data_IF_955619834737
#
_entry.id   IF_955619834737
#
_cell.length_a   1.000
_cell.length_b   1.000
_cell.length_c   1.000
_cell.angle_alpha   90.00
_cell.angle_beta   90.00
_cell.angle_gamma   90.00
#
_symmetry.space_group_name_H-M   'P 1'
#
loop_
_entity.id
_entity.type
_entity.pdbx_description
1 polymer ?
#
# COMPACT_ATOMS: atom_id res chain seq x y z
N UNK A 1 -31.23 34.61 11.06
CA UNK A 1 -30.94 33.60 10.32
C UNK A 1 -30.81 33.10 9.04
N UNK A 2 -30.67 34.24 8.25
CA UNK A 2 -29.49 33.53 6.43
C UNK A 2 -28.33 33.24 6.63
N UNK A 3 -27.82 33.25 7.73
CA UNK A 3 -26.00 33.42 8.03
C UNK A 3 -25.97 31.88 8.32
N UNK A 4 -26.79 31.22 8.90
CA UNK A 4 -26.95 29.45 8.94
C UNK A 4 -26.97 28.59 8.19
N UNK A 5 -27.81 29.22 6.86
CA UNK A 5 -28.31 28.29 5.86
C UNK A 5 -27.42 28.34 5.00
N UNK A 6 -26.05 29.30 4.57
CA UNK A 6 -25.03 29.36 3.78
C UNK A 6 -23.79 28.28 4.43
N UNK A 7 -23.55 28.76 6.10
CA UNK A 7 -22.62 27.51 6.30
C UNK A 7 -22.90 26.18 6.21
N UNK A 8 -24.03 25.68 6.42
CA UNK A 8 -24.56 24.40 6.09
C UNK A 8 -24.56 24.12 4.92
N UNK A 9 -24.90 25.05 3.91
CA UNK A 9 -24.71 24.46 2.42
C UNK A 9 -23.47 24.37 2.09
N UNK A 10 -22.56 25.55 2.13
CA UNK A 10 -20.92 25.17 1.75
C UNK A 10 -20.38 24.17 2.76
N UNK A 11 -20.39 23.38 3.63
CA UNK A 11 -19.74 22.81 4.57
C UNK A 11 -20.56 20.99 4.15
N UNK A 12 -21.85 21.16 3.66
CA UNK A 12 -22.61 19.57 2.73
C UNK A 12 -21.64 19.77 1.23
N UNK A 13 -21.93 21.10 0.44
CA UNK A 13 -20.94 20.64 -0.80
C UNK A 13 -19.36 20.05 -0.57
N UNK A 14 -18.83 20.70 0.80
CA UNK A 14 -17.53 20.32 0.58
C UNK A 14 -17.51 19.12 1.38
N UNK A 15 -18.16 18.14 2.36
CA UNK A 15 -18.47 17.10 2.39
C UNK A 15 -18.80 16.09 1.17
N UNK A 16 -20.08 16.52 0.41
CA UNK A 16 -20.47 15.48 -0.74
C UNK A 16 -19.54 15.66 -1.76
N UNK A 17 -18.74 16.71 -2.00
CA UNK A 17 -17.41 16.67 -2.86
C UNK A 17 -16.30 15.74 -2.89
N UNK A 18 -15.51 15.72 -1.19
CA UNK A 18 -14.74 15.04 -1.31
C UNK A 18 -14.84 13.56 -1.08
N UNK A 19 -16.20 12.44 -0.90
CA UNK A 19 -16.55 11.25 -1.05
C UNK A 19 -16.15 10.95 -2.20
N UNK A 20 -16.95 11.78 -3.58
CA UNK A 20 -17.37 11.49 -5.05
C UNK A 20 -15.54 11.46 -5.27
N UNK A 21 -14.87 12.32 -5.02
CA UNK A 21 -13.03 12.27 -5.94
C UNK A 21 -12.31 11.28 -5.11
N UNK A 22 -12.68 9.58 -5.06
CA UNK A 22 -12.21 8.18 -4.81
C UNK A 22 -10.36 8.96 -5.01
N UNK A 23 -10.22 9.47 -5.87
CA UNK A 23 -8.71 9.99 -6.23
C UNK A 23 -8.49 11.46 -5.46
N UNK A 24 -8.82 12.04 -4.85
CA UNK A 24 -8.20 13.04 -4.06
C UNK A 24 -8.12 12.05 -2.51
N UNK A 25 -8.92 11.20 -2.26
CA UNK A 25 -8.68 10.12 -1.38
C UNK A 25 -7.69 9.64 -1.36
N UNK A 26 -6.87 9.00 -2.81
CA UNK A 26 -5.81 8.45 -3.13
C UNK A 26 -4.42 9.13 -2.67
N UNK A 27 -4.67 10.64 -3.00
CA UNK A 27 -3.87 11.84 -2.74
C UNK A 27 -3.67 12.28 -1.88
N UNK A 28 -4.51 12.17 -0.45
CA UNK A 28 -4.90 12.70 0.50
C UNK A 28 -3.81 11.90 1.54
N UNK A 29 -4.48 10.37 1.29
CA UNK A 29 -4.24 9.22 1.88
C UNK A 29 -2.56 8.73 1.86
N UNK A 30 -2.23 8.96 0.86
CA UNK A 30 -0.76 8.34 0.71
C UNK A 30 0.38 9.11 1.19
N UNK A 31 0.27 10.69 1.04
CA UNK A 31 0.90 11.32 1.95
C UNK A 31 0.69 10.74 3.69
N UNK A 32 -0.60 10.68 4.07
CA UNK A 32 -0.34 10.41 5.44
C UNK A 32 0.10 8.81 5.58
N UNK A 33 -0.25 7.88 4.57
CA UNK A 33 0.74 6.81 4.96
C UNK A 33 2.00 6.80 5.18
N UNK A 34 2.60 7.81 4.23
CA UNK A 34 4.65 8.07 4.12
C UNK A 34 4.48 9.22 5.13
N UNK A 35 3.78 9.92 5.74
CA UNK A 35 4.02 10.35 7.30
C UNK A 35 4.09 9.15 8.21
N UNK A 36 2.94 8.57 8.53
CA UNK A 36 3.26 7.24 9.85
C UNK A 36 4.23 6.30 9.68
N UNK A 37 5.11 6.13 8.06
CA UNK A 37 5.95 5.24 8.22
C UNK A 37 7.29 5.91 8.68
N UNK A 38 7.31 7.62 8.47
CA UNK A 38 8.22 8.37 8.69
C UNK A 38 8.37 8.67 10.37
N UNK A 39 7.19 8.38 10.91
CA UNK A 39 6.96 8.50 12.68
C UNK A 39 7.69 7.54 13.22
N UNK A 40 7.06 6.57 12.91
CA UNK A 40 8.01 5.13 13.06
C UNK A 40 8.94 5.19 13.27
N UNK A 41 10.43 5.84 12.52
CA UNK A 41 11.66 6.18 12.26
C UNK A 41 12.25 7.45 13.25
N UNK A 42 11.40 7.93 13.57
CA UNK A 42 11.46 8.99 14.41
C UNK A 42 11.48 8.89 16.04
N UNK A 43 12.15 8.87 17.12
CA UNK A 43 12.17 8.43 18.43
C UNK A 43 11.39 9.51 19.17
N UNK A 44 10.62 9.33 19.72
CA UNK A 44 9.08 10.10 20.86
C UNK A 44 10.22 10.14 22.20
N UNK A 45 11.55 9.84 22.49
CA UNK A 45 12.32 9.57 23.55
C UNK A 45 12.86 11.15 23.58
N UNK A 46 12.97 11.68 24.41
CA UNK A 46 14.07 12.81 25.26
C UNK A 46 15.47 12.43 24.66
N UNK A 47 16.15 12.59 24.42
CA UNK A 47 17.89 12.40 24.37
C UNK A 47 18.40 12.41 25.85
N UNK A 48 17.85 13.07 26.95
CA UNK A 48 18.01 13.01 28.35
C UNK A 48 17.83 12.41 29.14
N UNK A 49 17.46 11.23 29.02
CA UNK A 49 17.39 9.30 29.68
C UNK A 49 16.21 10.13 30.18
N UNK A 50 15.62 10.21 30.56
CA UNK A 50 14.13 10.75 31.14
C UNK A 50 12.80 10.02 30.61
N UNK A 51 12.92 9.29 29.96
CA UNK A 51 11.69 8.89 28.88
C UNK A 51 11.10 7.17 29.60
N UNK A 52 10.16 7.16 29.73
CA UNK A 52 10.08 5.87 30.62
C UNK A 52 9.27 4.99 29.31
N UNK A 53 10.31 3.38 29.78
CA UNK A 53 9.79 2.63 29.00
C UNK A 53 8.60 2.64 27.85
N UNK A 54 7.52 2.85 28.74
CA UNK A 54 5.87 2.47 28.15
C UNK A 54 6.27 3.74 27.19
N UNK A 55 6.93 4.68 27.43
CA UNK A 55 6.55 5.90 25.93
C UNK A 55 6.97 5.37 24.27
N UNK A 56 7.87 4.55 24.62
CA UNK A 56 8.96 4.00 23.55
C UNK A 56 7.27 2.94 22.85
N UNK A 57 7.10 1.89 23.77
CA UNK A 57 5.92 1.48 23.56
C UNK A 57 4.74 1.95 23.52
N UNK A 58 4.16 3.07 23.58
CA UNK A 58 2.51 3.90 22.84
C UNK A 58 3.03 4.35 21.88
N UNK A 59 4.14 5.03 21.62
CA UNK A 59 4.87 5.83 20.02
C UNK A 59 4.61 4.25 19.00
N UNK A 60 5.52 3.17 19.47
CA UNK A 60 5.18 2.14 18.45
C UNK A 60 3.58 1.75 18.19
N UNK A 61 3.07 1.48 19.06
CA UNK A 61 1.35 1.04 18.67
C UNK A 61 0.70 2.06 18.40
N UNK A 62 0.80 3.53 18.96
CA UNK A 62 0.58 4.67 17.67
C UNK A 62 1.06 4.39 16.16
N UNK A 63 1.91 4.76 15.71
CA UNK A 63 2.99 4.64 14.48
C UNK A 63 2.12 3.11 13.88
N UNK A 64 1.76 1.96 14.18
CA UNK A 64 1.36 0.59 13.54
C UNK A 64 -0.11 0.86 13.30
N UNK A 65 -0.41 1.64 14.47
CA UNK A 65 -2.09 1.29 14.25
C UNK A 65 -2.38 2.38 13.05
N UNK A 66 -1.63 3.30 13.07
CA UNK A 66 -1.80 4.43 12.03
C UNK A 66 -1.49 3.92 10.44
N UNK A 67 -0.09 3.24 10.68
CA UNK A 67 0.24 2.86 9.05
C UNK A 67 -0.45 1.82 8.74
N UNK A 68 -1.25 0.97 9.64
CA UNK A 68 -1.82 -0.01 9.37
C UNK A 68 -3.55 0.32 8.72
N UNK A 69 -3.88 1.42 8.98
CA UNK A 69 -5.19 1.94 8.74
C UNK A 69 -4.87 2.47 7.73
N UNK A 70 -3.87 3.42 7.47
CA UNK A 70 -3.53 4.10 6.16
C UNK A 70 -3.38 3.38 4.83
N UNK A 71 -2.20 2.18 5.00
CA UNK A 71 -2.13 1.31 4.31
C UNK A 71 -3.12 0.43 4.07
N UNK A 72 -4.32 0.14 4.88
CA UNK A 72 -5.39 -0.82 4.18
C UNK A 72 -6.47 -0.30 3.45
N UNK A 73 -6.42 1.44 3.70
CA UNK A 73 -7.17 2.00 3.28
C UNK A 73 -6.38 2.23 1.38
N UNK A 74 -4.93 3.06 1.39
CA UNK A 74 -4.85 2.95 -0.14
C UNK A 74 -4.84 1.81 -0.85
N UNK A 75 -4.48 0.31 -0.09
CA UNK A 75 -4.12 -1.09 -0.79
C UNK A 75 -5.84 -1.10 -1.20
N UNK A 76 -6.76 -0.55 -0.41
CA UNK A 76 -8.70 -0.85 -1.00
C UNK A 76 -8.70 0.35 -2.45
N UNK A 77 -8.10 1.60 -2.04
CA UNK A 77 -8.24 2.12 -3.13
C UNK A 77 -7.59 2.00 -4.67
N UNK A 78 -6.74 1.55 -4.19
CA UNK A 78 -5.49 1.14 -5.72
C UNK A 78 -6.17 0.12 -6.29
N UNK A 79 -6.72 -1.01 -5.60
CA UNK A 79 -7.49 -1.99 -5.84
C UNK A 79 -8.61 -1.53 -6.77
N UNK A 80 -9.43 -0.78 -6.36
CA UNK A 80 -10.80 0.07 -7.11
C UNK A 80 -10.06 1.10 -8.21
N UNK A 81 -9.24 1.39 -8.02
CA UNK A 81 -8.07 2.32 -8.65
C UNK A 81 -7.79 1.26 -10.18
N UNK A 82 -7.34 0.39 -9.69
CA UNK A 82 -6.77 -0.98 -10.91
C UNK A 82 -8.02 -1.33 -11.88
N UNK A 83 -9.07 -1.81 -11.14
CA UNK A 83 -10.50 -2.30 -11.71
C UNK A 83 -11.11 -0.89 -12.45
N UNK A 84 -10.95 0.27 -12.37
CA UNK A 84 -11.39 0.55 -12.85
C UNK A 84 -10.95 1.34 -14.18
N UNK A 85 -9.25 1.71 -14.32
CA UNK A 85 -8.60 1.90 -15.15
C UNK A 85 -8.17 0.29 -16.53
N UNK A 86 -8.25 -0.81 -16.09
CA UNK A 86 -8.38 -1.48 -16.80
C UNK A 86 -9.96 -1.85 -17.52
N UNK A 87 -10.13 -1.52 -19.11
CA UNK A 87 -11.33 -1.91 -19.81
C UNK A 87 -11.07 -3.27 -20.18
N UNK A 88 -10.08 -3.89 -20.92
CA UNK A 88 -9.91 -4.79 -21.40
C UNK A 88 -9.06 -6.39 -20.81
N UNK A 89 -9.53 -7.69 -20.70
CA UNK A 89 -8.90 -8.45 -20.04
C UNK A 89 -7.33 -8.36 -20.34
N UNK A 90 -6.90 -8.05 -21.41
CA UNK A 90 -5.60 -8.01 -22.03
C UNK A 90 -4.40 -6.90 -20.82
N UNK A 91 -5.58 -5.68 -21.06
CA UNK A 91 -4.79 -4.77 -20.87
C UNK A 91 -4.50 -4.48 -19.15
N UNK A 92 -5.78 -5.17 -18.40
CA UNK A 92 -5.68 -5.72 -17.03
C UNK A 92 -4.38 -6.91 -16.59
N UNK A 93 -4.40 -7.31 -17.65
CA UNK A 93 -3.24 -9.09 -17.27
C UNK A 93 -1.58 -8.30 -17.43
N UNK A 94 -1.66 -7.14 -18.33
CA UNK A 94 -0.20 -6.59 -18.87
C UNK A 94 0.35 -5.76 -17.26
N UNK A 95 -1.04 -4.96 -17.12
CA UNK A 95 -1.04 -4.09 -15.93
C UNK A 95 -0.57 -4.92 -14.48
N UNK A 96 -1.23 -5.93 -14.13
CA UNK A 96 -0.84 -6.89 -13.30
C UNK A 96 0.69 -6.78 -13.10
N UNK A 97 1.14 -6.84 -14.53
CA UNK A 97 2.26 -8.00 -15.09
C UNK A 97 3.67 -6.82 -14.45
N UNK A 98 3.58 -5.76 -14.65
CA UNK A 98 4.12 -4.57 -14.73
C UNK A 98 4.11 -4.09 -13.23
N UNK A 99 2.89 -4.05 -12.49
CA UNK A 99 3.00 -3.86 -11.30
C UNK A 99 3.81 -4.60 -10.21
N UNK A 100 3.94 -6.33 -10.67
CA UNK A 100 4.54 -7.29 -10.14
C UNK A 100 5.97 -6.73 -10.46
N UNK A 101 6.14 -6.62 -11.65
CA UNK A 101 7.89 -6.40 -12.08
C UNK A 101 8.42 -5.40 -11.36
N UNK A 102 7.21 -4.07 -10.87
CA UNK A 102 7.90 -3.22 -10.06
C UNK A 102 7.96 -3.54 -8.97
N UNK A 103 7.17 -4.06 -7.99
CA UNK A 103 7.51 -4.79 -6.76
C UNK A 103 8.91 -5.49 -6.75
N UNK A 104 8.67 -6.34 -7.75
CA UNK A 104 10.16 -7.40 -7.63
C UNK A 104 11.01 -6.41 -7.97
N UNK A 105 11.43 -5.52 -8.67
CA UNK A 105 12.78 -4.19 -8.71
C UNK A 105 12.86 -3.87 -7.07
N UNK A 106 11.96 -3.42 -6.73
CA UNK A 106 11.74 -2.29 -5.02
C UNK A 106 12.45 -3.39 -4.20
N UNK A 107 12.00 -4.46 -4.22
CA UNK A 107 12.33 -5.38 -3.49
C UNK A 107 14.06 -5.50 -2.91
N UNK A 108 14.58 -5.14 -4.16
CA UNK A 108 16.44 -4.94 -4.41
C UNK A 108 17.02 -4.02 -3.46
N UNK A 109 16.09 -2.76 -3.38
CA UNK A 109 16.46 -1.68 -2.51
C UNK A 109 17.19 -1.71 -1.34
N UNK A 110 16.59 -3.16 -0.43
CA UNK A 110 16.59 -4.02 0.86
C UNK A 110 17.99 -4.16 0.87
N UNK A 111 18.71 -5.10 0.18
CA UNK A 111 20.03 -5.31 0.43
C UNK A 111 21.14 -4.12 -0.19
N UNK A 112 20.65 -3.10 -1.60
CA UNK A 112 21.80 -1.73 -1.36
C UNK A 112 21.63 -0.92 -0.18
N UNK A 113 20.49 -0.86 0.64
CA UNK A 113 20.14 0.28 1.88
C UNK A 113 21.36 -0.56 3.24
N UNK A 114 20.82 -1.89 3.47
CA UNK A 114 22.27 -2.45 4.20
C UNK A 114 23.21 -2.55 3.79
N UNK A 115 24.01 -2.11 2.80
CA UNK A 115 25.48 -1.84 2.20
C UNK A 115 25.43 -0.59 2.91
N UNK A 116 24.51 0.39 2.13
CA UNK A 116 24.35 2.05 2.26
C UNK A 116 24.95 2.64 3.60
N UNK A 117 24.37 1.60 4.22
CA UNK A 117 24.00 1.84 5.87
C UNK A 117 25.23 1.05 6.79
N UNK A 118 26.01 0.75 6.30
CA UNK A 118 26.90 -0.44 6.77
C UNK A 118 26.96 -1.34 7.76
N UNK A 119 25.28 -2.08 7.68
CA UNK A 119 24.56 -3.01 8.54
C UNK A 119 23.80 -2.53 9.74
N UNK A 120 23.37 -0.94 9.46
CA UNK A 120 22.63 -0.50 10.16
C UNK A 120 23.57 0.63 10.96
N UNK A 121 24.81 0.32 11.38
CA UNK A 121 25.55 1.23 12.22
C UNK A 121 25.71 2.21 12.31
N UNK A 122 24.81 3.54 10.98
CA UNK A 122 24.64 4.78 11.27
C UNK A 122 22.67 5.03 11.30
N UNK A 123 22.31 5.05 12.11
CA UNK A 123 21.16 5.09 12.54
C UNK A 123 20.36 6.39 11.06
N UNK A 124 20.99 7.32 11.45
CA UNK A 124 21.36 8.87 10.86
C UNK A 124 21.15 8.71 9.03
N UNK A 125 22.07 7.90 8.55
CA UNK A 125 21.75 7.24 7.14
C UNK A 125 20.54 6.60 6.96
N UNK A 126 20.30 5.63 7.68
CA UNK A 126 19.27 4.92 7.56
C UNK A 126 18.30 5.56 7.74
N UNK A 127 17.63 6.81 8.62
CA UNK A 127 16.78 7.91 8.28
C UNK A 127 16.63 8.46 7.14
N UNK A 128 17.91 9.16 6.77
CA UNK A 128 18.06 9.78 5.54
C UNK A 128 17.22 8.80 4.26
N UNK A 129 17.52 7.99 4.04
CA UNK A 129 17.17 6.83 3.23
C UNK A 129 15.16 6.73 3.16
N UNK A 130 15.34 6.37 4.55
CA UNK A 130 13.40 6.50 4.97
C UNK A 130 12.74 7.80 4.48
N UNK A 131 13.29 8.63 4.90
CA UNK A 131 12.86 10.84 4.13
C UNK A 131 12.76 10.38 2.39
N UNK A 132 13.91 9.73 2.08
CA UNK A 132 13.65 9.88 0.39
C UNK A 132 12.66 9.40 -0.29
N UNK A 133 12.60 7.68 0.36
CA UNK A 133 11.37 6.76 0.19
C UNK A 133 10.20 7.60 0.40
N UNK A 134 9.92 8.27 1.93
CA UNK A 134 8.97 8.78 2.04
C UNK A 134 8.54 9.56 0.91
N UNK A 135 9.67 10.42 0.32
CA UNK A 135 9.28 11.96 -0.92
C UNK A 135 8.91 11.13 -2.42
N UNK A 136 9.72 9.96 -2.53
CA UNK A 136 9.32 9.32 -3.35
C UNK A 136 7.92 8.93 -3.55
N UNK A 137 7.54 8.14 -2.67
CA UNK A 137 6.04 7.80 -2.03
C UNK A 137 4.95 8.86 -2.26
N UNK A 138 5.38 9.69 -1.65
CA UNK A 138 3.92 10.95 -2.04
C UNK A 138 4.39 11.38 -3.34
N UNK A 139 5.31 11.72 -3.88
CA UNK A 139 5.09 11.97 -5.94
C UNK A 139 4.24 11.30 -5.85
N UNK A 140 5.10 10.01 -6.33
CA UNK A 140 4.20 8.52 -7.00
C UNK A 140 1.96 8.98 -6.63
N UNK A 141 2.15 9.25 -5.26
CA UNK A 141 0.97 9.45 -5.26
C UNK A 141 0.28 10.07 -5.58
N UNK A 142 0.78 11.47 -5.64
CA UNK A 142 0.27 12.70 -6.14
C UNK A 142 0.25 12.83 -7.90
N UNK A 143 1.11 11.85 -8.18
CA UNK A 143 1.18 11.63 -10.35
C UNK A 143 0.16 10.98 -10.03
N UNK A 144 -0.12 9.67 -9.59
CA UNK A 144 -0.93 8.78 -9.62
C UNK A 144 -2.80 9.89 -9.47
N UNK A 145 -2.60 10.59 -8.52
CA UNK A 145 -3.64 11.19 -8.14
C UNK A 145 -3.96 12.56 -8.81
N UNK A 146 -3.35 12.71 -9.57
CA UNK A 146 -3.48 14.27 -10.45
C UNK A 146 -4.43 13.33 -11.63
N UNK A 147 -3.14 12.69 -12.29
CA UNK A 147 -3.49 12.11 -13.74
C UNK A 147 -4.55 11.66 -13.95
N UNK A 148 -5.56 11.59 -13.16
CA UNK A 148 -6.75 10.45 -12.73
C UNK A 148 -7.69 11.62 -12.41
N UNK A 149 -7.74 13.01 -12.29
CA UNK A 149 -8.51 14.11 -11.95
C UNK A 149 -8.73 14.48 -13.46
N UNK A 150 -8.01 14.12 -14.42
CA UNK A 150 -7.87 15.35 -15.11
C UNK A 150 -8.71 14.17 -16.62
N UNK A 151 -8.89 12.43 -16.42
CA UNK A 151 -9.44 11.82 -16.71
C UNK A 151 -10.84 11.66 -16.76
N UNK A 152 -11.13 12.20 -15.15
CA UNK A 152 -12.22 12.47 -14.34
C UNK A 152 -13.20 13.63 -15.17
N UNK A 153 -12.41 14.69 -15.11
CA UNK A 153 -12.74 16.12 -15.62
C UNK A 153 -13.54 15.81 -16.91
N UNK A 154 -12.46 15.80 -17.70
CA UNK A 154 -13.03 15.10 -19.44
C UNK A 154 -14.17 14.13 -19.44
N UNK A 155 -14.46 13.37 -18.77
CA UNK A 155 -15.75 12.12 -18.78
C UNK A 155 -16.97 13.23 -17.97
N UNK A 156 -16.53 13.49 -17.18
CA UNK A 156 -18.17 14.38 -16.53
C UNK A 156 -18.49 15.81 -17.26
N UNK A 157 -17.80 16.35 -17.75
CA UNK A 157 -18.33 17.06 -18.63
C UNK A 157 -18.76 16.89 -20.04
N UNK A 158 -18.37 15.58 -20.41
CA UNK A 158 -19.55 14.98 -21.29
C UNK A 158 -20.79 14.19 -20.85
N UNK A 159 -21.16 14.05 -19.87
CA UNK A 159 -22.11 13.71 -18.89
C UNK A 159 -23.06 14.41 -18.07
N UNK A 160 -23.39 15.47 -18.46
CA UNK A 160 -23.91 16.57 -17.67
C UNK A 160 -25.40 16.19 -17.65
N UNK A 161 -26.59 15.23 -16.63
CA UNK A 161 -27.68 15.60 -16.14
C UNK A 161 -27.71 14.69 -14.78
N UNK A 162 -28.16 15.78 -13.78
CA UNK A 162 -29.60 15.37 -12.95
C UNK A 162 -29.24 14.74 -11.60
N UNK A 163 -29.66 15.67 -10.36
CA UNK A 163 -29.61 15.05 -8.97
C UNK A 163 -31.52 14.79 -9.03
N UNK A 164 -31.68 14.28 -7.96
CA UNK A 164 -31.35 14.76 -6.66
C UNK A 164 -31.72 13.41 -5.50
N UNK A 165 -30.85 13.53 -4.59
CA UNK A 165 -30.50 12.74 -3.73
C UNK A 165 -30.74 12.77 -2.27
N UNK A 166 -31.52 12.32 -1.42
CA UNK A 166 -31.69 11.74 -0.15
C UNK A 166 -32.46 10.12 0.29
N UNK A 167 -33.65 10.41 -0.12
CA UNK A 167 -33.88 8.97 -0.54
C UNK A 167 -33.88 7.70 -0.87
N UNK A 168 -33.19 8.26 -2.29
CA UNK A 168 -32.44 6.90 -3.02
C UNK A 168 -30.86 6.82 -2.35
N UNK A 169 -30.62 7.37 -1.86
CA UNK A 169 -29.24 6.90 -0.73
C UNK A 169 -29.35 5.72 -0.18
N UNK A 170 -30.44 5.84 0.51
CA UNK A 170 -30.41 4.44 1.43
C UNK A 170 -30.99 3.85 0.99
N UNK A 171 -31.43 3.80 -0.41
CA UNK A 171 -32.57 2.61 -1.08
C UNK A 171 -30.99 1.90 -1.95
N UNK A 172 -30.25 2.80 -2.32
CA UNK A 172 -28.95 2.37 -3.22
C UNK A 172 -28.00 1.81 -1.90
N UNK A 173 -27.75 2.21 -1.12
CA UNK A 173 -26.61 1.50 0.29
C UNK A 173 -27.33 0.14 0.71
N UNK A 174 -28.56 -0.15 0.88
CA UNK A 174 -29.19 -1.54 0.95
C UNK A 174 -28.83 -2.33 -0.23
N UNK A 175 -29.30 -1.69 -1.68
CA UNK A 175 -28.95 -2.71 -2.67
C UNK A 175 -27.32 -3.12 -2.49
N UNK A 176 -25.91 -1.67 -2.99
CA UNK A 176 -25.17 -2.51 -3.00
C UNK A 176 -24.99 -3.76 -1.25
N UNK A 177 -25.58 -2.94 -0.26
CA UNK A 177 -25.18 -4.20 0.56
C UNK A 177 -25.60 -5.49 0.28
N UNK A 178 -27.00 -5.67 -0.38
CA UNK A 178 -27.65 -7.08 -1.06
C UNK A 178 -26.93 -7.17 -1.67
N UNK A 179 -25.92 -6.80 -2.89
CA UNK A 179 -24.95 -7.22 -3.69
C UNK A 179 -23.91 -7.46 -3.55
N UNK A 180 -23.13 -7.39 -2.35
CA UNK A 180 -22.13 -7.27 -1.81
C UNK A 180 -22.26 -8.94 -0.77
N UNK A 181 -23.18 -8.94 -0.55
CA UNK A 181 -23.96 -10.33 0.27
C UNK A 181 -24.02 -10.67 -0.62
N UNK A 182 -25.15 -10.83 -1.59
CA UNK A 182 -24.92 -11.90 -2.91
C UNK A 182 -23.39 -12.57 -3.39
N UNK A 183 -22.68 -11.48 -3.44
CA UNK A 183 -21.27 -12.07 -3.94
C UNK A 183 -20.80 -12.52 -3.13
N UNK A 184 -20.37 -12.19 -1.88
CA UNK A 184 -19.82 -12.89 -0.60
C UNK A 184 -20.42 -14.37 -0.50
N UNK A 185 -21.45 -14.72 -0.78
CA UNK A 185 -22.44 -16.13 -0.59
C UNK A 185 -21.55 -16.98 -1.95
N UNK A 186 -21.26 -16.47 -2.85
CA UNK A 186 -21.31 -17.41 -4.00
C UNK A 186 -20.01 -18.19 -3.78
N UNK A 187 -20.00 -19.72 -3.87
CA UNK A 187 -19.45 -20.62 -3.89
C UNK A 187 -18.48 -20.07 -4.40
N UNK A 188 -18.15 -19.90 -5.98
CA UNK A 188 -16.99 -19.57 -6.79
C UNK A 188 -16.38 -18.27 -6.22
N UNK A 189 -16.98 -17.35 -5.55
CA UNK A 189 -16.03 -16.29 -4.82
C UNK A 189 -15.52 -16.70 -3.71
N UNK A 190 -15.72 -17.44 -3.09
CA UNK A 190 -15.75 -18.32 -1.80
C UNK A 190 -14.60 -18.83 -2.27
N UNK A 191 -14.50 -20.40 -2.79
CA UNK A 191 -13.94 -21.13 -2.97
C UNK A 191 -11.91 -20.34 -3.76
N UNK A 192 -12.44 -18.88 -4.30
CA UNK A 192 -11.42 -18.26 -5.25
C UNK A 192 -10.25 -17.71 -3.77
N UNK A 193 -11.04 -16.89 -2.87
CA UNK A 193 -10.87 -16.20 -1.73
C UNK A 193 -10.40 -17.30 -0.66
N UNK A 194 -10.43 -18.32 -0.57
CA UNK A 194 -10.23 -19.51 0.35
C UNK A 194 -8.86 -19.95 -0.36
N UNK A 195 -8.72 -19.98 -1.82
CA UNK A 195 -7.15 -20.40 -1.99
C UNK A 195 -6.73 -19.09 -2.27
N UNK A 196 -7.05 -18.09 -2.55
CA UNK A 196 -5.80 -17.07 -2.46
C UNK A 196 -5.26 -16.90 -1.14
N UNK A 197 -6.64 -17.28 0.04
CA UNK A 197 -5.49 -16.98 1.62
C UNK A 197 -4.91 -18.10 1.45
N UNK A 198 -4.82 -19.30 1.43
CA UNK A 198 -4.27 -20.38 1.60
C UNK A 198 -2.72 -20.13 0.79
N UNK A 199 -2.73 -19.81 -0.22
CA UNK A 199 -1.84 -19.48 -1.46
C UNK A 199 -0.90 -18.16 -0.63
N UNK A 200 -1.05 -17.24 0.14
CA UNK A 200 -0.58 -16.15 0.91
C UNK A 200 -0.30 -16.27 2.06
N UNK A 201 -0.60 -17.57 2.88
CA UNK A 201 -0.56 -18.11 4.09
C UNK A 201 0.75 -18.81 3.78
N UNK A 202 0.90 -19.46 2.94
CA UNK A 202 1.89 -20.48 2.25
C UNK A 202 3.26 -19.62 2.45
N UNK A 203 2.88 -18.82 1.46
CA UNK A 203 3.73 -17.67 0.91
C UNK A 203 4.41 -16.90 2.11
N UNK A 204 3.46 -16.28 3.26
CA UNK A 204 4.38 -15.89 4.47
C UNK A 204 4.91 -16.94 5.48
N UNK A 205 4.69 -17.96 5.14
CA UNK A 205 5.53 -19.28 6.16
C UNK A 205 6.41 -19.06 5.98
N UNK A 206 6.98 -19.63 4.27
CA UNK A 206 8.15 -19.88 3.81
C UNK A 206 8.83 -18.74 3.72
N UNK A 207 8.88 -17.39 3.48
CA UNK A 207 9.22 -16.17 3.32
C UNK A 207 10.00 -16.78 4.74
N UNK A 208 9.31 -16.48 6.27
CA UNK A 208 9.52 -16.54 7.46
C UNK A 208 10.43 -17.56 7.68
N UNK A 209 10.28 -19.27 7.43
CA UNK A 209 10.76 -20.00 7.47
C UNK A 209 12.33 -19.61 6.89
N UNK A 210 12.60 -19.39 5.74
CA UNK A 210 13.45 -19.49 4.77
C UNK A 210 14.39 -18.09 5.55
N UNK A 211 13.58 -17.17 6.06
CA UNK A 211 14.83 -16.00 6.40
C UNK A 211 15.76 -17.06 8.01
N UNK A 212 14.76 -17.52 8.96
CA UNK A 212 15.12 -18.15 9.94
C UNK A 212 15.91 -19.15 9.70
N UNK A 213 15.94 -20.11 8.53
CA UNK A 213 16.59 -21.05 8.09
C UNK A 213 18.02 -20.53 7.78
N UNK A 214 17.78 -19.34 6.89
CA UNK A 214 19.22 -18.49 6.31
C UNK A 214 20.09 -18.45 7.53
N UNK A 215 19.75 -17.86 8.81
CA UNK A 215 20.24 -17.26 10.02
C UNK A 215 20.77 -18.39 10.25
N UNK A 216 19.78 -19.33 10.70
CA UNK A 216 20.82 -20.87 11.18
C UNK A 216 21.76 -21.51 10.59
N UNK A 217 21.81 -21.79 9.31
CA UNK A 217 22.49 -22.38 8.26
C UNK A 217 23.28 -21.90 7.84
N UNK A 218 23.70 -20.85 7.95
CA UNK A 218 24.94 -19.62 7.54
C UNK A 218 25.66 -19.29 8.16
N UNK A 219 26.78 -20.23 8.75
CA UNK A 219 27.66 -19.58 9.81
C UNK A 219 28.26 -18.58 9.27
N UNK A 220 28.29 -17.42 10.12
CA UNK A 220 29.36 -16.05 10.13
C UNK A 220 30.36 -16.09 9.13
N UNK A 221 30.96 -17.41 9.85
CA UNK A 221 32.81 -18.10 9.21
C UNK A 221 32.70 -18.08 7.47
N UNK A 222 31.75 -18.06 7.07
CA UNK A 222 31.74 -18.31 5.26
C UNK A 222 30.64 -17.29 4.82
N UNK A 223 30.17 -16.59 5.18
CA UNK A 223 29.56 -15.39 4.66
C UNK A 223 29.71 -13.53 5.73
N UNK A 224 30.78 -13.72 4.79
CA UNK A 224 31.24 -12.41 6.08
C UNK A 224 29.73 -10.95 5.69
N UNK A 225 28.65 -10.99 7.25
CA UNK A 225 28.03 -9.90 7.14
C UNK A 225 28.51 -8.51 6.11
N UNK A 226 27.45 -8.42 5.50
CA UNK A 226 27.87 -6.85 4.42
C UNK A 226 29.16 -7.31 3.51
N UNK A 227 28.97 -8.44 2.88
CA UNK A 227 29.77 -8.89 1.31
C UNK A 227 28.80 -8.95 0.57
N UNK A 228 29.62 -8.29 -1.26
CA UNK A 228 28.48 -8.65 -2.27
C UNK A 228 28.24 -10.25 -2.49
N UNK A 229 28.46 -11.25 -2.04
CA UNK A 229 28.47 -12.20 -2.69
C UNK A 229 27.10 -13.24 -1.58
N UNK A 230 26.38 -12.28 0.05
CA UNK A 230 25.40 -12.53 0.59
C UNK A 230 24.47 -11.92 -0.10
N UNK A 231 24.51 -11.01 -0.34
CA UNK A 231 23.98 -9.89 -0.60
C UNK A 231 23.11 -10.47 -2.29
N UNK A 232 23.93 -10.79 -2.99
CA UNK A 232 23.63 -11.34 -4.75
C UNK A 232 22.69 -12.43 -4.27
N UNK A 233 22.97 -13.65 -3.42
CA UNK A 233 22.59 -14.95 -3.20
C UNK A 233 21.06 -14.74 -2.13
N UNK A 234 21.03 -13.84 -1.53
CA UNK A 234 19.53 -13.30 -0.66
C UNK A 234 18.70 -13.08 -2.25
N UNK A 235 19.24 -12.18 -3.33
CA UNK A 235 18.79 -11.53 -4.23
C UNK A 235 18.35 -12.80 -5.25
N UNK A 236 19.07 -13.51 -5.47
CA UNK A 236 19.60 -14.85 -6.33
C UNK A 236 18.15 -15.55 -5.41
N UNK A 237 18.16 -15.65 -4.40
CA UNK A 237 17.23 -16.98 -3.63
C UNK A 237 15.61 -16.20 -4.12
N UNK A 238 15.68 -14.76 -3.61
CA UNK A 238 14.54 -14.34 -3.95
C UNK A 238 13.63 -14.09 -5.42
N UNK A 239 14.89 -13.94 -6.22
CA UNK A 239 14.33 -13.75 -7.34
C UNK A 239 13.94 -14.75 -8.53
N UNK A 240 14.79 -16.15 -8.01
CA UNK A 240 14.67 -16.77 -8.69
C UNK A 240 13.28 -18.04 -8.64
N UNK A 241 13.09 -18.33 -7.62
CA UNK A 241 11.47 -18.82 -7.02
C UNK A 241 10.18 -17.89 -8.09
N UNK A 242 10.85 -16.07 -8.22
CA UNK A 242 9.86 -15.54 -8.59
C UNK A 242 9.94 -15.41 -10.05
N UNK A 243 11.07 -15.88 -10.80
CA UNK A 243 11.23 -15.64 -12.12
C UNK A 243 11.00 -16.89 -12.42
N UNK A 244 11.12 -18.03 -11.86
CA UNK A 244 10.05 -19.59 -12.61
C UNK A 244 8.92 -19.17 -12.13
N UNK A 245 8.14 -19.09 -11.58
CA UNK A 245 7.06 -18.53 -11.52
C UNK A 245 6.08 -17.50 -12.54
N UNK A 246 6.69 -16.75 -12.69
CA UNK A 246 6.64 -15.53 -13.87
C UNK A 246 6.86 -16.49 -15.53
N UNK A 247 8.37 -17.39 -15.24
CA UNK A 247 8.33 -18.19 -16.99
C UNK A 247 7.18 -19.10 -17.04
N UNK A 248 6.80 -19.61 -15.58
CA UNK A 248 5.54 -21.14 -15.76
C UNK A 248 4.56 -19.76 -16.64
N UNK A 249 3.67 -19.12 -16.03
CA UNK A 249 2.95 -18.28 -16.20
C UNK A 249 2.39 -17.93 -17.48
N UNK A 250 3.91 -17.40 -17.87
CA UNK A 250 4.02 -17.05 -19.85
C UNK A 250 4.17 -18.02 -20.81
N UNK A 251 4.06 -19.36 -20.49
CA UNK A 251 4.02 -20.69 -20.90
C UNK A 251 3.17 -21.17 -21.28
N UNK A 252 1.50 -20.43 -20.49
CA UNK A 252 0.51 -20.87 -20.41
C UNK A 252 -0.76 -19.59 -21.22
#
# INVERSE_FOLDING_TARGET
MRNSENSDLIDRDVSTTWFHCRTKVISVVGPCLAGSFLILWFPWNNLDGSSAPYVAGCHLIFCLFFYDAFYSCVNVAWSALFAETTYSKSERISAVKFSQFAILLSVNIIPITEKLTNGLSDFRIFQCITVVLAIIAVVCFEITGSLRNHKKEIRENSSSSVKPQQEESKKKFLNIFKVTKQILRRRDFVIIAMTYFLQTCRSAIHLNFAAIATELLIPEQVMVKGSWKMSFFYAACTLTPQVITHFFLFAQ
#
